data_IF_954102563489
#
_entry.id   IF_954102563489
#
_cell.length_a   1.000
_cell.length_b   1.000
_cell.length_c   1.000
_cell.angle_alpha   90.00
_cell.angle_beta   90.00
_cell.angle_gamma   90.00
#
_symmetry.space_group_name_H-M   'P 1'
#
loop_
_entity.id
_entity.type
_entity.pdbx_description
1 polymer ?
#
# COMPACT_ATOMS: atom_id res chain seq x y z
N UNK A 1 10.55 -33.13 -23.59
CA UNK A 1 10.76 -32.49 -22.79
C UNK A 1 9.68 -31.79 -22.27
N UNK A 2 8.61 -32.61 -21.61
CA UNK A 2 7.48 -32.13 -20.80
C UNK A 2 7.97 -31.69 -19.39
N UNK A 3 9.17 -32.39 -18.64
CA UNK A 3 9.72 -31.80 -17.37
C UNK A 3 10.70 -30.79 -17.35
N UNK A 4 11.23 -30.66 -18.74
CA UNK A 4 11.69 -29.67 -18.71
C UNK A 4 10.41 -28.10 -18.27
N UNK A 5 9.66 -28.46 -19.28
CA UNK A 5 8.73 -26.94 -19.34
C UNK A 5 8.38 -26.96 -17.78
N UNK A 6 7.48 -28.28 -17.28
CA UNK A 6 7.12 -28.05 -16.25
C UNK A 6 7.88 -27.45 -14.83
N UNK A 7 9.43 -28.12 -14.88
CA UNK A 7 10.25 -27.20 -14.59
C UNK A 7 9.97 -25.88 -14.69
N UNK A 8 10.39 -25.68 -15.77
CA UNK A 8 10.39 -23.98 -16.18
C UNK A 8 8.96 -23.16 -15.44
N UNK A 9 7.60 -23.83 -15.50
CA UNK A 9 6.82 -23.11 -15.41
C UNK A 9 6.49 -22.98 -13.41
N UNK A 10 6.93 -23.88 -12.75
CA UNK A 10 7.32 -23.90 -11.47
C UNK A 10 7.74 -22.43 -11.31
N UNK A 11 9.23 -22.53 -11.98
CA UNK A 11 10.03 -20.95 -11.36
C UNK A 11 9.39 -20.20 -11.73
N UNK A 12 8.27 -20.13 -13.47
CA UNK A 12 7.59 -18.99 -13.32
C UNK A 12 6.29 -18.53 -12.44
N UNK A 13 6.14 -19.63 -12.08
CA UNK A 13 4.93 -18.84 -10.87
C UNK A 13 5.08 -18.59 -9.67
N UNK A 14 6.56 -18.85 -9.46
CA UNK A 14 7.03 -18.20 -7.78
C UNK A 14 7.03 -16.69 -8.61
N UNK A 15 7.72 -16.47 -9.77
CA UNK A 15 8.36 -15.08 -9.68
C UNK A 15 6.30 -14.34 -9.94
N UNK A 16 6.27 -15.29 -10.08
CA UNK A 16 4.47 -14.09 -10.36
C UNK A 16 4.16 -13.86 -9.10
N UNK A 17 4.29 -14.49 -8.24
CA UNK A 17 3.87 -14.24 -6.66
C UNK A 17 5.18 -13.13 -6.57
N UNK A 18 6.05 -12.88 -6.99
CA UNK A 18 6.49 -11.72 -6.25
C UNK A 18 5.94 -10.67 -7.30
N UNK A 19 6.04 -10.33 -8.36
CA UNK A 19 5.21 -8.80 -9.13
C UNK A 19 4.11 -8.96 -8.35
N UNK A 20 3.33 -9.70 -8.09
CA UNK A 20 2.05 -9.64 -7.83
C UNK A 20 2.20 -8.82 -6.29
N UNK A 21 3.08 -9.55 -5.79
CA UNK A 21 3.66 -8.70 -4.00
C UNK A 21 3.94 -7.03 -4.53
N UNK A 22 4.37 -6.83 -5.61
CA UNK A 22 5.18 -5.73 -5.73
C UNK A 22 3.65 -4.46 -6.33
N UNK A 23 3.26 -5.07 -7.26
CA UNK A 23 1.93 -4.94 -7.45
C UNK A 23 0.63 -3.98 -6.71
N UNK A 24 0.76 -4.66 -5.53
CA UNK A 24 -0.38 -4.50 -4.32
C UNK A 24 0.41 -3.23 -3.65
N UNK A 25 1.54 -2.16 -4.19
CA UNK A 25 2.18 -1.72 -3.25
C UNK A 25 0.98 -0.46 -3.43
N UNK A 26 0.50 -0.80 -4.76
CA UNK A 26 -0.67 0.61 -4.89
C UNK A 26 -2.28 0.67 -4.69
N UNK A 27 -2.37 -0.79 -4.10
CA UNK A 27 -3.69 -0.84 -3.86
C UNK A 27 -4.57 -0.38 -2.65
N UNK A 28 -5.70 0.13 -2.59
CA UNK A 28 -6.33 0.51 -1.29
C UNK A 28 -5.96 -0.42 -0.26
N UNK A 29 -6.09 -1.96 -0.41
CA UNK A 29 -5.94 -2.72 0.64
C UNK A 29 -4.31 -2.25 1.17
N UNK A 30 -3.80 -3.06 0.20
CA UNK A 30 -2.09 -2.67 0.64
C UNK A 30 -1.68 -1.34 1.79
N UNK A 31 -2.02 -0.19 1.42
CA UNK A 31 -2.10 1.12 1.44
C UNK A 31 -2.82 1.45 3.04
N UNK A 32 -4.24 0.81 3.07
CA UNK A 32 -4.45 0.19 4.45
C UNK A 32 -3.82 -0.20 5.38
N UNK A 33 -2.93 -1.49 4.78
CA UNK A 33 -2.18 -2.02 5.98
C UNK A 33 -1.50 -1.67 6.27
N UNK A 34 -0.78 -0.43 5.18
CA UNK A 34 0.56 0.39 6.10
C UNK A 34 0.04 1.07 6.76
N UNK A 35 -0.94 2.09 6.67
CA UNK A 35 -1.28 3.44 7.10
C UNK A 35 -1.93 2.93 8.54
N UNK A 36 -2.52 1.70 8.80
CA UNK A 36 -3.09 1.45 9.93
C UNK A 36 -2.21 1.12 11.40
N UNK A 37 -0.16 0.99 10.93
CA UNK A 37 0.29 1.24 11.71
C UNK A 37 1.15 2.17 11.84
N UNK A 38 0.55 3.35 11.34
CA UNK A 38 0.74 4.69 11.76
C UNK A 38 0.41 5.50 13.17
N UNK A 39 0.87 6.38 13.43
CA UNK A 39 0.64 7.52 14.60
C UNK A 39 -0.28 8.42 14.49
N UNK A 40 -1.38 8.97 15.11
CA UNK A 40 -2.28 10.15 15.00
C UNK A 40 -0.84 11.07 13.66
N UNK A 41 0.21 11.31 14.50
CA UNK A 41 1.26 12.36 14.40
C UNK A 41 1.62 11.55 12.92
N UNK A 42 2.05 10.69 12.82
CA UNK A 42 2.41 10.41 11.66
C UNK A 42 1.81 10.29 10.07
N UNK A 43 0.16 10.23 10.52
CA UNK A 43 -0.51 10.24 9.59
C UNK A 43 -0.80 11.68 9.47
N UNK A 44 -1.17 12.63 10.19
CA UNK A 44 -1.04 13.90 9.88
C UNK A 44 0.02 14.42 9.28
N UNK A 45 1.06 14.15 9.32
CA UNK A 45 2.56 14.51 8.70
C UNK A 45 2.52 14.23 7.33
N UNK A 46 1.93 12.73 7.29
CA UNK A 46 2.25 12.38 5.48
C UNK A 46 0.44 13.08 4.93
N UNK A 47 -0.57 12.94 5.56
CA UNK A 47 -1.40 14.13 4.63
C UNK A 47 -0.76 15.22 4.29
N UNK A 48 0.13 16.30 5.14
CA UNK A 48 0.24 16.89 5.18
C UNK A 48 1.58 17.47 3.84
N UNK A 49 2.22 15.99 4.35
CA UNK A 49 3.00 16.42 2.91
C UNK A 49 3.28 16.42 1.51
N UNK A 50 1.48 15.32 1.43
CA UNK A 50 0.97 15.62 0.19
C UNK A 50 -0.30 16.64 0.20
N UNK A 51 0.05 17.73 0.79
CA UNK A 51 -0.95 18.85 0.85
C UNK A 51 -2.52 18.44 1.17
N UNK A 52 -2.95 17.41 1.51
CA UNK A 52 -4.52 17.33 2.21
C UNK A 52 -4.44 17.61 3.14
N UNK A 53 -4.18 19.49 2.89
CA UNK A 53 -4.91 20.25 4.45
C UNK A 53 -5.96 20.29 5.15
N UNK A 54 -7.00 19.59 4.53
CA UNK A 54 -8.11 19.16 5.03
C UNK A 54 -8.28 18.27 6.42
N UNK A 55 -7.49 17.34 5.97
CA UNK A 55 -7.35 16.52 7.06
C UNK A 55 -6.88 16.73 8.48
N UNK A 56 -7.70 16.66 9.15
CA UNK A 56 -7.32 16.73 10.41
C UNK A 56 -7.17 15.50 11.23
N UNK A 57 -6.49 14.59 11.71
CA UNK A 57 -6.22 13.18 12.03
C UNK A 57 -7.10 12.79 13.30
N UNK A 58 -7.25 13.78 14.32
CA UNK A 58 -7.56 13.49 15.40
C UNK A 58 -9.24 14.14 15.87
N UNK A 59 -8.98 14.90 14.78
CA UNK A 59 -10.49 15.19 14.88
C UNK A 59 -11.72 14.16 14.01
N UNK A 60 -10.94 13.64 12.74
CA UNK A 60 -11.58 13.12 12.37
C UNK A 60 -11.74 11.21 12.38
N UNK A 61 -11.00 11.38 13.27
CA UNK A 61 -10.44 10.00 13.62
C UNK A 61 -10.01 9.10 12.42
N UNK A 62 -9.52 8.09 13.31
CA UNK A 62 -8.03 7.21 12.90
C UNK A 62 -8.31 6.37 11.44
N UNK A 63 -9.41 5.86 12.10
CA UNK A 63 -9.72 4.89 10.83
C UNK A 63 -10.61 5.32 9.37
N UNK A 64 -11.62 6.52 9.84
CA UNK A 64 -11.98 7.32 8.71
C UNK A 64 -10.53 8.22 7.99
N UNK A 65 -9.48 8.46 8.64
CA UNK A 65 -8.87 9.32 8.21
C UNK A 65 -7.53 7.96 7.03
N UNK A 66 -7.53 6.73 7.64
CA UNK A 66 -7.08 5.70 7.20
C UNK A 66 -7.92 5.30 5.90
N UNK A 67 -8.82 5.61 5.57
CA UNK A 67 -9.62 5.43 4.60
C UNK A 67 -9.60 6.12 3.79
N UNK A 68 -9.87 7.39 3.85
CA UNK A 68 -9.77 8.12 3.14
C UNK A 68 -8.31 8.16 2.24
N UNK A 69 -7.37 8.56 2.97
CA UNK A 69 -5.95 8.66 2.52
C UNK A 69 -5.68 7.42 1.71
N UNK A 70 -6.30 6.08 2.11
CA UNK A 70 -5.66 4.78 1.72
C UNK A 70 -6.30 4.82 -0.12
N UNK A 71 -7.78 5.51 0.17
CA UNK A 71 -8.50 5.87 -1.28
C UNK A 71 -7.51 6.74 -2.46
N UNK A 72 -7.42 7.87 -1.58
CA UNK A 72 -6.75 8.94 -1.97
C UNK A 72 -5.41 8.24 -2.88
N UNK A 73 -3.90 7.68 -2.19
CA UNK A 73 -3.55 7.21 -2.94
C UNK A 73 -3.51 5.93 -3.91
N UNK A 74 -4.39 5.16 -3.61
CA UNK A 74 -4.55 3.97 -4.71
C UNK A 74 -5.31 5.02 -6.22
N UNK A 75 -6.08 5.57 -5.97
CA UNK A 75 -6.91 6.41 -6.83
C UNK A 75 -5.47 7.02 -7.55
N UNK A 76 -4.38 7.69 -7.02
CA UNK A 76 -3.44 7.94 -7.73
C UNK A 76 -2.08 7.15 -8.26
N UNK A 77 -2.59 5.94 -8.10
CA UNK A 77 -1.15 4.99 -8.19
C UNK A 77 -0.30 5.04 -7.52
N UNK A 78 -0.10 5.90 -5.91
CA UNK A 78 1.17 6.21 -5.57
C UNK A 78 1.20 4.77 -4.82
N UNK A 79 2.70 4.60 -4.30
CA UNK A 79 3.08 3.26 -4.00
C UNK A 79 3.73 3.60 -2.97
N UNK A 80 3.53 2.24 -1.81
CA UNK A 80 3.63 2.41 -0.39
C UNK A 80 5.09 1.94 -0.09
N UNK A 81 5.69 1.39 -1.38
CA UNK A 81 6.62 0.62 -1.20
C UNK A 81 7.75 1.08 0.20
N UNK A 82 7.67 2.51 0.08
CA UNK A 82 8.95 3.04 1.10
C UNK A 82 8.49 3.37 2.54
N UNK A 83 7.20 3.60 2.55
CA UNK A 83 6.33 4.05 3.70
C UNK A 83 5.83 3.32 4.82
N UNK A 84 6.47 1.34 4.02
CA UNK A 84 5.61 0.42 5.55
C UNK A 84 7.07 0.42 6.83
N UNK A 85 6.18 0.02 7.71
CA UNK A 85 7.02 0.19 8.52
C UNK A 85 6.94 -1.20 9.42
N UNK A 86 7.59 -1.41 10.17
CA UNK A 86 8.33 -3.38 10.72
C UNK A 86 7.57 -2.86 12.07
#
# INVERSE_FOLDING_TARGET
MGYLSQFFQIVFNNQEGEATKEEDYTSYDSWYAVLENYTYEELQELADSYNLYHINVKLQGFRPTIDYMSKFFSANNYSNKYYRKR
#
